data_IF_284304892782
#
_entry.id   IF_284304892782
#
_cell.length_a   1.000
_cell.length_b   1.000
_cell.length_c   1.000
_cell.angle_alpha   90.00
_cell.angle_beta   90.00
_cell.angle_gamma   90.00
#
_symmetry.space_group_name_H-M   'P 1'
#
loop_
_entity.id
_entity.type
_entity.pdbx_description
1 polymer ?
#
# COMPACT_ATOMS: atom_id res chain seq x y z
N UNK A 1 26.12 19.05 17.84
CA UNK A 1 25.23 17.72 17.61
C UNK A 1 26.22 17.37 16.40
N UNK A 2 26.24 16.27 16.33
CA UNK A 2 26.71 15.04 15.64
C UNK A 2 26.19 14.73 14.84
N UNK A 3 25.87 14.98 13.35
CA UNK A 3 24.76 13.91 12.35
C UNK A 3 25.58 12.82 12.34
N UNK A 4 24.24 11.40 12.78
CA UNK A 4 24.97 10.34 12.65
C UNK A 4 25.02 10.23 11.31
N UNK A 5 26.46 9.63 11.18
CA UNK A 5 27.53 8.83 9.78
C UNK A 5 26.16 7.96 9.30
N UNK A 6 25.86 8.72 8.22
CA UNK A 6 24.79 8.05 7.03
C UNK A 6 25.67 6.73 6.96
N UNK A 7 24.68 5.69 7.38
CA UNK A 7 25.36 4.45 7.06
C UNK A 7 24.98 4.14 5.08
N UNK A 8 26.40 3.59 4.84
CA UNK A 8 26.60 3.96 3.31
C UNK A 8 25.85 2.43 2.93
N UNK A 9 24.96 2.40 2.59
CA UNK A 9 23.88 1.03 2.28
C UNK A 9 24.69 0.73 0.64
N UNK A 10 25.04 -0.65 0.65
CA UNK A 10 25.31 -1.35 -0.40
C UNK A 10 24.04 -1.71 -1.47
N UNK A 11 24.71 -1.10 -3.04
CA UNK A 11 23.53 -1.20 -3.88
C UNK A 11 24.08 -1.50 -4.79
N UNK A 12 23.46 -2.51 -5.62
CA UNK A 12 23.95 -2.22 -7.15
C UNK A 12 22.88 -1.79 -8.02
N UNK A 13 23.83 -0.75 -9.15
CA UNK A 13 23.54 0.54 -9.81
C UNK A 13 23.19 -0.31 -11.14
N UNK A 14 22.27 0.06 -12.32
CA UNK A 14 22.11 -0.08 -13.71
C UNK A 14 22.33 1.18 -14.35
N UNK A 15 23.23 1.44 -15.71
CA UNK A 15 23.07 2.49 -15.82
C UNK A 15 22.54 2.46 -17.20
N UNK A 16 22.13 3.43 -17.89
CA UNK A 16 21.40 3.51 -19.10
C UNK A 16 22.97 3.93 -19.94
N UNK A 17 22.59 4.04 -21.61
CA UNK A 17 23.51 4.70 -22.27
C UNK A 17 23.35 6.58 -21.83
N UNK A 18 24.13 7.10 -22.50
CA UNK A 18 24.11 8.48 -22.42
C UNK A 18 22.85 8.90 -23.31
N UNK A 19 21.86 10.34 -23.40
CA UNK A 19 20.92 10.61 -24.55
C UNK A 19 19.95 10.43 -23.29
N UNK A 20 19.29 9.80 -22.35
CA UNK A 20 17.94 9.05 -21.98
C UNK A 20 17.87 10.25 -20.44
N UNK A 21 16.43 10.00 -20.53
CA UNK A 21 15.81 10.68 -19.42
C UNK A 21 14.84 9.43 -18.93
N UNK A 22 14.33 9.39 -17.53
CA UNK A 22 13.22 8.79 -17.03
C UNK A 22 12.11 9.71 -16.83
N UNK A 23 10.79 8.91 -17.90
CA UNK A 23 9.84 9.49 -17.60
C UNK A 23 8.46 8.40 -16.86
N UNK A 24 8.87 9.19 -15.68
CA UNK A 24 7.52 8.45 -14.76
C UNK A 24 6.45 8.19 -15.49
N UNK A 25 5.39 7.25 -14.43
CA UNK A 25 4.09 7.05 -15.16
C UNK A 25 2.94 8.48 -14.50
N UNK A 26 3.44 8.43 -13.31
CA UNK A 26 2.63 9.58 -12.38
C UNK A 26 3.97 10.42 -11.52
N UNK A 27 3.10 11.78 -11.94
CA UNK A 27 4.24 13.20 -11.36
C UNK A 27 4.40 13.22 -9.96
N UNK A 28 3.40 12.05 -9.14
CA UNK A 28 3.92 11.79 -7.88
C UNK A 28 4.95 11.37 -7.92
N UNK A 29 5.73 10.14 -8.47
CA UNK A 29 7.08 9.77 -8.09
C UNK A 29 7.98 10.31 -8.24
N UNK A 30 8.05 11.69 -8.62
CA UNK A 30 9.26 12.34 -8.49
C UNK A 30 9.35 12.64 -6.89
N UNK A 31 10.25 12.21 -6.31
CA UNK A 31 10.71 12.17 -5.15
C UNK A 31 11.30 14.11 -5.07
N UNK A 32 12.74 13.96 -5.55
CA UNK A 32 13.43 15.13 -5.51
C UNK A 32 14.15 15.50 -6.53
N UNK A 33 14.24 16.93 -7.09
CA UNK A 33 14.60 17.27 -8.07
C UNK A 33 15.97 18.54 -7.27
N UNK A 34 17.13 18.40 -7.98
CA UNK A 34 18.30 19.22 -7.25
C UNK A 34 19.24 19.00 -8.32
N UNK A 35 19.99 20.22 -7.97
CA UNK A 35 21.54 19.81 -8.40
C UNK A 35 22.66 19.75 -7.70
N UNK A 36 23.17 18.00 -8.23
CA UNK A 36 24.23 17.71 -8.05
C UNK A 36 25.45 17.78 -8.70
N UNK A 37 26.73 18.23 -8.16
CA UNK A 37 28.33 18.37 -8.89
C UNK A 37 28.17 16.83 -10.04
N UNK A 38 27.54 15.81 -9.72
CA UNK A 38 28.38 14.80 -10.38
C UNK A 38 27.48 13.38 -10.27
N UNK A 39 27.44 12.25 -11.18
CA UNK A 39 26.60 11.49 -11.05
C UNK A 39 26.92 10.76 -10.14
N UNK A 40 27.64 10.57 -9.37
CA UNK A 40 28.47 9.99 -8.28
C UNK A 40 27.60 10.52 -6.95
N UNK A 41 27.35 11.48 -7.03
CA UNK A 41 26.47 12.57 -6.05
C UNK A 41 25.22 12.03 -6.06
N UNK A 42 24.67 12.14 -7.24
CA UNK A 42 23.43 11.89 -7.71
C UNK A 42 22.70 10.91 -7.19
N UNK A 43 23.83 9.36 -7.60
CA UNK A 43 23.98 8.20 -7.18
C UNK A 43 23.42 7.94 -6.23
N UNK A 44 24.80 8.20 -4.94
CA UNK A 44 24.71 8.88 -3.51
C UNK A 44 23.36 9.18 -3.02
N UNK A 45 23.11 10.06 -3.96
CA UNK A 45 21.48 10.64 -3.02
C UNK A 45 20.43 9.73 -2.97
N UNK A 46 20.21 9.09 -4.59
CA UNK A 46 18.97 8.11 -4.30
C UNK A 46 19.64 7.11 -3.66
N UNK A 47 21.30 6.42 -3.21
CA UNK A 47 20.89 5.80 -2.28
C UNK A 47 20.95 6.01 -1.33
N UNK A 48 20.76 6.85 -0.30
CA UNK A 48 20.99 7.32 1.15
C UNK A 48 19.22 7.49 0.74
N UNK A 49 18.08 7.17 0.00
CA UNK A 49 16.70 7.60 -0.24
C UNK A 49 16.12 6.22 -0.10
N UNK A 50 15.81 5.61 1.11
CA UNK A 50 15.27 4.37 0.88
C UNK A 50 13.88 4.26 -0.20
N UNK A 51 13.18 5.26 -0.07
CA UNK A 51 11.78 5.36 -1.62
C UNK A 51 13.02 5.14 -2.98
N UNK A 52 14.03 6.21 -2.96
CA UNK A 52 14.30 5.92 -4.33
C UNK A 52 14.76 4.92 -5.31
N UNK A 53 14.44 4.68 -6.60
CA UNK A 53 14.87 3.50 -6.74
C UNK A 53 15.31 3.91 -8.21
N UNK A 54 14.60 4.99 -8.71
CA UNK A 54 15.39 5.49 -10.38
C UNK A 54 15.82 6.88 -9.83
N UNK A 55 17.30 6.82 -10.15
CA UNK A 55 17.62 8.75 -10.78
C UNK A 55 17.57 9.14 -12.08
N UNK A 56 18.02 10.02 -12.64
CA UNK A 56 18.25 10.57 -13.83
C UNK A 56 19.33 11.86 -13.63
N UNK A 57 20.38 11.78 -14.06
CA UNK A 57 21.64 12.83 -13.98
C UNK A 57 22.13 13.29 -15.38
N UNK A 58 21.79 14.90 -15.39
CA UNK A 58 22.27 15.84 -16.49
C UNK A 58 23.96 16.25 -16.36
N UNK A 59 24.93 16.04 -16.82
CA UNK A 59 26.00 16.47 -16.95
C UNK A 59 26.16 17.38 -17.28
N UNK A 60 25.69 18.40 -18.03
CA UNK A 60 25.67 19.81 -18.68
C UNK A 60 24.89 20.58 -17.96
N UNK A 61 23.95 20.29 -17.22
CA UNK A 61 23.04 20.76 -15.96
C UNK A 61 22.97 20.71 -14.57
N UNK A 62 23.88 20.11 -14.72
CA UNK A 62 24.01 19.31 -13.03
C UNK A 62 22.57 19.20 -12.35
N UNK A 63 21.67 18.82 -13.39
CA UNK A 63 19.94 18.55 -12.84
C UNK A 63 19.91 16.83 -12.31
N UNK A 64 19.80 16.84 -10.94
CA UNK A 64 19.89 15.20 -10.84
C UNK A 64 18.29 15.00 -10.00
N UNK A 65 17.56 13.94 -10.57
CA UNK A 65 15.89 13.83 -9.83
C UNK A 65 15.73 12.33 -9.54
N UNK A 66 15.42 12.21 -8.54
CA UNK A 66 15.03 11.18 -7.82
C UNK A 66 14.03 11.11 -7.53
N UNK A 67 13.42 9.85 -7.89
CA UNK A 67 11.90 9.01 -8.31
C UNK A 67 11.88 7.39 -7.31
N UNK A 68 10.09 7.94 -7.17
CA UNK A 68 9.96 6.52 -6.55
C UNK A 68 9.16 5.60 -7.50
N UNK A 69 10.00 5.18 -8.13
CA UNK A 69 9.53 4.42 -9.73
C UNK A 69 10.66 3.47 -10.38
N UNK A 70 9.80 2.31 -10.75
CA UNK A 70 10.62 1.33 -11.76
C UNK A 70 10.29 1.34 -12.92
N UNK A 71 10.39 0.43 -13.92
CA UNK A 71 10.20 0.04 -15.23
C UNK A 71 8.76 -0.08 -15.44
N UNK A 72 8.09 -0.78 -14.36
CA UNK A 72 6.78 -1.46 -14.83
C UNK A 72 6.04 -0.03 -14.60
N UNK A 73 6.03 1.21 -13.81
CA UNK A 73 5.38 1.94 -13.57
C UNK A 73 5.86 3.50 -14.74
N UNK A 74 6.89 3.29 -15.19
CA UNK A 74 7.51 4.53 -16.15
C UNK A 74 8.40 4.14 -17.09
N UNK A 75 9.02 4.87 -18.16
CA UNK A 75 10.27 4.42 -18.78
C UNK A 75 11.56 5.65 -19.40
N UNK A 76 12.22 4.82 -19.65
CA UNK A 76 13.49 4.90 -20.04
C UNK A 76 13.29 6.01 -21.53
N UNK A 77 13.43 7.20 -21.98
CA UNK A 77 13.11 7.82 -23.00
C UNK A 77 14.28 8.60 -23.32
N UNK A 78 14.51 7.84 -25.01
CA UNK A 78 15.53 9.12 -25.49
C UNK A 78 15.34 11.15 -25.70
N UNK A 79 16.14 11.48 -25.20
CA UNK A 79 16.31 13.12 -24.82
C UNK A 79 16.80 13.92 -25.70
N UNK A 80 17.01 15.32 -26.09
CA UNK A 80 17.58 15.54 -27.18
C UNK A 80 18.87 16.16 -26.12
N UNK A 81 19.25 16.07 -25.11
CA UNK A 81 20.41 16.27 -24.06
C UNK A 81 21.71 14.81 -24.06
N UNK A 82 22.52 15.36 -25.02
CA UNK A 82 23.41 13.97 -25.29
C UNK A 82 24.29 13.28 -23.77
N UNK A 83 24.26 14.34 -22.78
CA UNK A 83 24.54 14.26 -21.20
C UNK A 83 23.80 13.60 -20.22
N UNK A 84 22.70 13.03 -20.44
CA UNK A 84 21.58 12.39 -19.45
C UNK A 84 21.77 10.84 -19.35
N UNK A 85 22.14 10.91 -17.95
CA UNK A 85 22.12 9.52 -18.24
C UNK A 85 21.25 8.61 -16.65
N UNK A 86 20.07 7.78 -16.55
CA UNK A 86 19.64 7.38 -15.91
C UNK A 86 19.89 5.97 -15.27
N UNK A 87 19.60 6.17 -13.85
CA UNK A 87 20.44 4.95 -13.21
C UNK A 87 19.18 4.14 -12.32
N UNK A 88 19.42 2.98 -12.06
CA UNK A 88 18.25 2.17 -11.47
C UNK A 88 18.59 1.29 -10.56
N UNK A 89 18.15 1.19 -9.53
CA UNK A 89 18.86 0.39 -8.37
C UNK A 89 18.04 -1.24 -8.08
N UNK A 90 18.90 -2.16 -8.65
CA UNK A 90 18.35 -3.08 -8.77
C UNK A 90 18.27 -3.74 -7.48
N UNK A 91 17.05 -4.67 -7.31
CA UNK A 91 16.46 -4.77 -6.30
C UNK A 91 16.17 -6.49 -6.31
N UNK A 92 16.83 -7.09 -5.34
CA UNK A 92 16.55 -8.73 -5.09
C UNK A 92 16.32 -9.23 -4.25
N UNK A 93 15.11 -10.37 -3.89
CA UNK A 93 14.47 -10.63 -3.29
C UNK A 93 15.46 -11.20 -1.79
N UNK A 94 16.43 -11.69 -2.26
CA UNK A 94 17.46 -12.17 -1.27
C UNK A 94 18.22 -11.17 -0.39
N UNK A 95 18.02 -9.96 -0.45
CA UNK A 95 18.32 -8.51 0.16
C UNK A 95 17.34 -8.24 1.22
N UNK A 96 15.66 -9.09 1.24
CA UNK A 96 15.06 -8.64 1.69
C UNK A 96 14.14 -9.24 2.51
N UNK A 97 13.76 -10.60 1.91
CA UNK A 97 13.29 -11.60 2.83
C UNK A 97 14.02 -12.20 3.93
N UNK A 98 15.35 -11.97 4.16
CA UNK A 98 15.91 -12.73 5.62
C UNK A 98 15.81 -11.14 6.18
N UNK A 99 15.40 -10.14 5.86
CA UNK A 99 15.34 -9.04 7.32
C UNK A 99 14.03 -8.83 7.17
N UNK A 100 12.90 -9.15 6.41
CA UNK A 100 11.82 -8.29 6.77
C UNK A 100 11.28 -9.14 8.22
N UNK A 101 10.38 -8.29 8.92
CA UNK A 101 9.62 -8.69 10.06
C UNK A 101 11.05 -8.68 11.23
N UNK A 102 12.36 -8.86 11.46
CA UNK A 102 13.13 -8.95 11.89
C UNK A 102 13.04 -7.71 13.19
N UNK A 103 14.49 -7.47 13.90
CA UNK A 103 14.25 -6.24 15.14
C UNK A 103 14.97 -5.13 14.57
N UNK A 104 14.73 -4.13 14.53
CA UNK A 104 15.11 -2.69 13.70
C UNK A 104 16.51 -2.93 13.65
N UNK A 105 17.47 -3.43 14.59
CA UNK A 105 18.79 -3.53 14.60
C UNK A 105 18.96 -3.91 13.20
N UNK A 106 18.67 -5.30 12.80
CA UNK A 106 19.04 -5.76 11.52
C UNK A 106 18.77 -5.00 10.46
N UNK A 107 17.82 -3.86 10.08
CA UNK A 107 17.57 -3.30 8.90
C UNK A 107 18.13 -1.43 9.17
N UNK A 108 18.88 -1.56 10.16
CA UNK A 108 19.68 -0.39 10.61
C UNK A 108 20.90 0.34 9.15
N UNK A 109 21.51 -1.06 8.77
CA UNK A 109 22.25 -0.72 7.42
C UNK A 109 21.28 -1.37 6.01
N UNK A 110 20.38 -1.24 6.04
CA UNK A 110 19.02 -1.84 5.05
C UNK A 110 18.65 -0.57 4.31
N UNK A 111 18.59 -0.17 3.28
CA UNK A 111 18.08 0.86 2.48
C UNK A 111 16.37 0.55 1.57
N UNK A 112 16.31 -0.69 1.88
CA UNK A 112 15.54 -1.50 1.62
C UNK A 112 13.99 -1.63 2.14
N UNK A 113 14.76 -1.55 3.89
CA UNK A 113 13.45 -1.78 4.45
C UNK A 113 13.90 -0.56 5.77
N UNK A 114 12.69 -0.21 6.42
CA UNK A 114 12.75 0.79 7.52
C UNK A 114 11.99 0.07 8.74
N UNK A 115 12.91 1.12 9.41
CA UNK A 115 12.27 0.07 11.02
C UNK A 115 10.67 0.85 11.29
N UNK A 116 10.16 0.73 11.78
CA UNK A 116 8.58 0.46 12.23
C UNK A 116 8.74 1.00 13.85
N UNK A 117 8.25 2.11 14.01
CA UNK A 117 8.75 2.07 15.68
C UNK A 117 7.24 1.84 16.64
N UNK A 118 6.49 1.60 15.50
CA UNK A 118 5.25 1.35 16.18
C UNK A 118 5.08 -0.70 16.56
N UNK A 119 5.88 -0.76 15.47
CA UNK A 119 6.01 -2.75 15.80
C UNK A 119 7.40 -3.13 16.24
N UNK A 120 8.30 -2.37 16.40
CA UNK A 120 9.69 -2.22 16.65
C UNK A 120 10.61 -3.50 15.73
N UNK A 121 9.62 -3.53 14.31
CA UNK A 121 10.49 -4.21 13.53
C UNK A 121 10.84 -3.99 12.41
N UNK A 122 11.33 -4.19 10.94
CA UNK A 122 11.64 -4.21 9.79
C UNK A 122 10.61 -4.57 9.08
N UNK A 123 10.26 -2.67 8.22
CA UNK A 123 9.17 -3.04 7.56
C UNK A 123 9.51 -2.06 6.45
N UNK A 124 8.87 -2.92 5.52
CA UNK A 124 8.57 -1.70 3.56
C UNK A 124 8.47 -0.70 4.00
N UNK A 125 9.58 -0.03 3.50
CA UNK A 125 9.52 1.41 3.12
C UNK A 125 8.19 2.46 2.79
N UNK A 126 7.82 3.36 3.18
CA UNK A 126 6.68 4.16 2.43
C UNK A 126 6.32 4.17 1.10
N UNK A 127 5.08 4.00 0.75
CA UNK A 127 4.82 3.76 -0.68
C UNK A 127 5.20 2.43 -1.08
N UNK A 128 4.96 1.09 -0.47
CA UNK A 128 5.72 0.17 -0.74
C UNK A 128 5.33 -0.75 0.06
N UNK A 129 5.16 -2.12 -0.74
CA UNK A 129 4.24 -3.08 0.09
C UNK A 129 4.78 -4.43 0.42
N UNK A 130 4.78 -5.26 1.37
CA UNK A 130 5.33 -6.80 1.56
C UNK A 130 4.62 -7.84 0.37
N UNK A 131 4.94 -8.69 -0.53
CA UNK A 131 4.64 -9.39 -1.26
C UNK A 131 4.92 -10.84 -1.04
N UNK A 132 5.75 -10.73 -0.24
CA UNK A 132 5.65 -12.33 0.96
C UNK A 132 7.28 -12.43 -0.02
N UNK A 133 8.10 -11.59 -0.70
CA UNK A 133 9.72 -12.03 -1.22
C UNK A 133 10.23 -10.61 -1.40
N UNK A 134 9.95 -9.46 -1.55
CA UNK A 134 10.27 -8.27 -1.13
C UNK A 134 9.50 -6.73 -1.16
N UNK A 135 9.90 -5.71 -0.66
CA UNK A 135 9.06 -4.52 -1.08
C UNK A 135 9.00 -4.19 -2.61
N UNK A 136 8.03 -4.28 -3.30
CA UNK A 136 7.54 -3.58 -4.50
C UNK A 136 6.83 -2.40 -4.54
N UNK A 137 7.08 -1.45 -5.01
CA UNK A 137 6.30 -0.33 -5.37
C UNK A 137 5.16 -0.16 -4.96
N UNK A 138 4.28 0.40 -4.31
CA UNK A 138 2.59 0.27 -4.27
C UNK A 138 1.91 0.59 -5.83
N UNK A 139 1.11 -0.44 -5.92
CA UNK A 139 0.39 -0.31 -7.26
C UNK A 139 -0.78 1.24 -7.54
N UNK A 140 -0.49 1.65 -8.75
CA UNK A 140 -1.63 2.56 -9.08
C UNK A 140 -2.87 2.08 -9.47
N UNK A 141 -3.73 3.28 -10.18
CA UNK A 141 -4.94 2.92 -10.07
C UNK A 141 -5.39 2.13 -11.65
N UNK A 142 -5.91 1.08 -11.47
CA UNK A 142 -6.56 0.14 -11.92
C UNK A 142 -5.55 -0.92 -12.69
N UNK A 143 -4.17 -0.59 -11.46
CA UNK A 143 -3.52 -2.18 -11.37
C UNK A 143 -3.91 -3.26 -10.87
N UNK A 144 -3.64 -4.62 -11.27
CA UNK A 144 -3.87 -5.94 -10.61
C UNK A 144 -3.66 -5.94 -8.85
N UNK A 145 -4.33 -6.25 -8.39
CA UNK A 145 -2.86 -6.72 -6.67
C UNK A 145 -4.34 -7.55 -6.44
N UNK A 146 -3.43 -8.21 -5.43
CA UNK A 146 -3.45 -9.40 -4.66
C UNK A 146 -3.85 -9.47 -2.93
N UNK A 147 -3.43 -8.30 -2.18
CA UNK A 147 -3.32 -7.54 -1.18
C UNK A 147 -4.03 -6.14 -0.55
N UNK A 148 -4.65 -6.08 0.33
CA UNK A 148 -5.07 -5.03 0.89
C UNK A 148 -4.44 -3.84 0.78
N UNK A 149 -3.52 -3.76 1.07
CA UNK A 149 -1.96 -2.86 1.34
C UNK A 149 -1.26 -2.71 -0.13
N UNK A 150 -1.78 -3.65 -1.12
CA UNK A 150 -0.47 -2.99 -2.23
C UNK A 150 -0.86 -2.11 -3.01
N UNK A 151 -2.03 -1.17 -2.67
CA UNK A 151 -2.27 -0.06 -3.73
C UNK A 151 -1.40 1.15 -2.96
N UNK A 152 -1.58 2.18 -3.64
CA UNK A 152 -1.41 3.57 -3.49
C UNK A 152 -2.22 4.23 -2.26
N UNK A 153 -1.99 4.02 -1.30
CA UNK A 153 -2.98 4.94 0.46
C UNK A 153 -2.98 5.97 0.03
N UNK A 154 -1.73 6.93 -0.15
CA UNK A 154 -1.31 8.33 -0.56
C UNK A 154 -2.47 9.36 -1.86
N UNK A 155 -2.83 8.11 -2.86
CA UNK A 155 -3.67 8.69 -3.62
C UNK A 155 -4.75 8.41 -3.56
N UNK A 156 -5.49 8.11 -2.29
CA UNK A 156 -6.89 7.01 -1.55
C UNK A 156 -6.82 5.99 -2.83
N UNK A 157 -6.26 5.07 -3.01
CA UNK A 157 -6.27 3.45 -3.86
C UNK A 157 -6.72 3.02 -2.59
N UNK A 158 -7.27 1.95 -2.79
CA UNK A 158 -7.41 0.35 -2.13
C UNK A 158 -7.78 -0.77 -3.31
N UNK A 159 -7.04 -1.67 -3.13
CA UNK A 159 -7.31 -3.05 -3.54
C UNK A 159 -8.59 -3.54 -3.01
N UNK A 160 -9.79 -3.44 -4.33
CA UNK A 160 -10.87 -3.66 -4.16
C UNK A 160 -11.41 -5.25 -4.48
N UNK A 161 -12.40 -5.61 -3.60
CA UNK A 161 -12.66 -7.03 -3.32
C UNK A 161 -13.91 -7.44 -3.94
N UNK A 162 -13.77 -8.12 -4.95
CA UNK A 162 -15.08 -8.57 -5.73
C UNK A 162 -16.10 -9.56 -4.90
N UNK A 163 -16.96 -9.53 -5.46
CA UNK A 163 -18.69 -10.23 -5.04
C UNK A 163 -17.97 -12.14 -4.09
N UNK A 164 -16.83 -12.41 -4.84
CA UNK A 164 -15.84 -13.80 -4.20
C UNK A 164 -15.48 -13.58 -3.32
N UNK A 165 -14.55 -12.22 -2.83
CA UNK A 165 -13.89 -12.02 -1.51
C UNK A 165 -12.56 -12.20 -2.59
N UNK A 166 -12.54 -12.18 -3.56
CA UNK A 166 -11.32 -11.96 -4.00
C UNK A 166 -10.47 -10.28 -4.23
N UNK A 167 -9.44 -10.27 -4.11
CA UNK A 167 -8.82 -8.89 -4.69
C UNK A 167 -8.44 -8.95 -6.34
N UNK A 168 -8.62 -7.58 -6.74
CA UNK A 168 -8.82 -7.61 -8.02
C UNK A 168 -8.27 -6.69 -8.59
N UNK A 169 -8.35 -4.86 -7.98
CA UNK A 169 -7.78 -4.22 -8.40
C UNK A 169 -7.53 -2.53 -7.61
N UNK A 170 -6.55 -1.97 -7.85
CA UNK A 170 -6.60 -0.40 -7.53
C UNK A 170 -7.69 0.48 -7.51
N UNK A 171 -8.41 1.27 -6.89
CA UNK A 171 -9.14 1.73 -7.56
C UNK A 171 -9.97 2.92 -6.04
N UNK A 172 -9.98 4.35 -6.99
CA UNK A 172 -10.18 5.15 -5.94
C UNK A 172 -11.42 4.86 -4.76
N UNK A 173 -11.77 5.07 -3.44
CA UNK A 173 -13.13 4.85 -2.74
C UNK A 173 -13.71 3.77 -2.88
N UNK A 174 -13.16 2.50 -2.28
CA UNK A 174 -13.87 1.86 -1.26
C UNK A 174 -14.60 3.32 0.02
N UNK A 175 -16.02 3.65 0.15
CA UNK A 175 -16.44 4.01 1.40
C UNK A 175 -15.34 2.87 2.03
N UNK A 176 -15.11 2.89 3.35
CA UNK A 176 -14.51 2.14 3.96
C UNK A 176 -15.20 1.47 4.57
N UNK A 177 -14.62 0.09 3.93
CA UNK A 177 -14.84 -1.22 4.65
C UNK A 177 -15.12 -1.38 5.95
N UNK A 178 -15.92 -1.17 6.23
CA UNK A 178 -16.77 -1.17 7.92
C UNK A 178 -16.43 -2.84 8.35
N UNK A 179 -15.36 -2.79 8.44
CA UNK A 179 -14.57 -4.02 8.95
C UNK A 179 -15.68 -4.69 9.67
N UNK A 180 -16.45 -6.21 9.02
CA UNK A 180 -16.79 -7.07 9.34
C UNK A 180 -17.44 -7.03 10.79
N UNK A 181 -18.43 -6.17 11.09
CA UNK A 181 -18.52 -5.50 13.07
C UNK A 181 -19.14 -6.65 13.27
N UNK A 182 -18.36 -7.76 14.51
CA UNK A 182 -18.95 -8.72 14.69
C UNK A 182 -19.43 -8.28 16.05
N UNK A 183 -20.81 -7.61 16.17
CA UNK A 183 -21.11 -7.54 17.46
C UNK A 183 -21.84 -8.53 18.12
N UNK A 184 -20.95 -8.87 19.10
CA UNK A 184 -21.39 -9.89 20.32
C UNK A 184 -21.63 -9.04 21.38
N UNK A 185 -23.03 -9.58 21.45
CA UNK A 185 -23.58 -8.57 22.85
C UNK A 185 -25.04 -9.68 23.34
N UNK A 186 -25.07 -9.49 25.15
CA UNK A 186 -26.12 -10.12 25.32
C UNK A 186 -27.07 -9.44 24.94
N UNK A 187 -27.70 -8.42 25.03
CA UNK A 187 -28.69 -7.81 24.35
C UNK A 187 -28.41 -6.45 23.17
N UNK A 188 -28.97 -6.76 22.25
CA UNK A 188 -29.22 -5.63 21.72
C UNK A 188 -30.19 -4.85 21.11
N UNK A 189 -30.57 -3.71 21.93
CA UNK A 189 -32.07 -2.58 21.77
C UNK A 189 -31.05 -1.86 20.83
N UNK A 190 -31.69 -1.58 19.53
CA UNK A 190 -31.80 -0.40 18.91
C UNK A 190 -32.80 0.02 18.56
N UNK A 191 -33.01 1.09 18.14
CA UNK A 191 -34.83 1.45 17.41
C UNK A 191 -33.99 1.48 15.78
N UNK A 192 -32.80 1.61 15.41
CA UNK A 192 -32.95 1.11 13.49
C UNK A 192 -31.46 0.91 13.81
N UNK A 193 -31.41 -0.30 13.20
CA UNK A 193 -30.04 -0.81 12.14
C UNK A 193 -29.54 -0.68 11.14
N UNK A 194 -29.13 0.57 10.82
CA UNK A 194 -29.19 0.90 9.03
C UNK A 194 -27.84 0.46 9.06
N UNK A 195 -27.17 -0.15 7.87
CA UNK A 195 -26.41 -0.39 7.17
C UNK A 195 -26.23 -0.53 5.79
N UNK A 196 -25.02 0.35 5.64
CA UNK A 196 -25.58 0.67 3.74
C UNK A 196 -24.85 -0.35 2.75
N UNK A 197 -23.81 -1.00 3.23
CA UNK A 197 -23.27 -2.36 2.54
C UNK A 197 -22.67 -3.18 4.00
N UNK A 198 -23.24 -4.73 4.00
CA UNK A 198 -22.59 -5.03 4.16
C UNK A 198 -22.56 -6.32 3.57
N UNK A 199 -21.17 -6.58 3.39
CA UNK A 199 -21.00 -8.13 2.82
C UNK A 199 -20.97 -9.11 3.58
N UNK A 200 -20.64 -8.99 4.94
CA UNK A 200 -20.92 -10.24 5.80
C UNK A 200 -20.86 -9.78 7.15
N UNK A 201 -22.14 -9.52 7.88
CA UNK A 201 -22.98 -9.62 9.03
C UNK A 201 -23.00 -10.72 9.88
N UNK A 202 -22.91 -11.06 11.25
CA UNK A 202 -22.78 -12.39 12.32
C UNK A 202 -23.54 -11.20 13.46
N UNK A 203 -25.03 -11.23 13.38
CA UNK A 203 -25.35 -11.14 15.13
C UNK A 203 -25.38 -12.15 15.62
N UNK A 204 -24.52 -12.37 16.77
CA UNK A 204 -24.83 -13.23 17.52
C UNK A 204 -25.44 -12.83 18.74
N UNK A 205 -26.49 -13.02 19.48
CA UNK A 205 -26.89 -11.94 20.64
C UNK A 205 -28.37 -12.81 21.28
N UNK A 206 -28.52 -13.01 22.56
CA UNK A 206 -29.21 -13.82 23.43
C UNK A 206 -30.97 -12.96 22.88
N UNK A 207 -30.31 -11.78 22.92
CA UNK A 207 -32.14 -11.35 22.73
C UNK A 207 -32.20 -9.67 21.90
N UNK A 208 -32.85 -10.09 20.67
CA UNK A 208 -32.30 -8.85 19.98
C UNK A 208 -33.88 -8.01 19.74
N UNK A 209 -34.25 -6.94 19.89
CA UNK A 209 -35.49 -6.36 19.83
C UNK A 209 -35.18 -4.84 19.36
N UNK A 210 -35.65 -4.97 17.94
CA UNK A 210 -35.63 -4.11 16.98
C UNK A 210 -37.02 -3.61 16.32
N UNK A 211 -37.04 -2.28 15.87
CA UNK A 211 -38.48 -1.87 15.40
C UNK A 211 -38.51 -1.72 13.84
N UNK A 212 -37.26 -2.10 13.03
CA UNK A 212 -36.77 -1.97 11.60
C UNK A 212 -35.57 -2.51 11.65
N UNK A 213 -35.29 -3.70 10.57
CA UNK A 213 -33.73 -4.33 10.00
C UNK A 213 -34.06 -3.34 8.24
N UNK A 214 -33.17 -2.48 7.77
CA UNK A 214 -33.24 -2.91 6.14
C UNK A 214 -32.00 -2.76 5.98
N UNK A 215 -32.18 -3.71 4.85
CA UNK A 215 -30.52 -3.95 4.38
C UNK A 215 -30.75 -3.07 3.00
N UNK A 216 -29.83 -2.74 2.27
CA UNK A 216 -30.01 -1.90 0.83
C UNK A 216 -29.42 -3.07 -0.01
N UNK A 217 -28.26 -4.04 -0.20
CA UNK A 217 -28.30 -5.39 -0.84
C UNK A 217 -26.98 -6.27 -0.06
N UNK A 218 -27.52 -7.00 0.34
CA UNK A 218 -27.13 -8.64 1.36
C UNK A 218 -27.30 -9.78 0.15
N UNK A 219 -26.06 -10.64 -0.05
CA UNK A 219 -26.43 -11.85 -0.56
C UNK A 219 -26.26 -12.91 1.15
N UNK A 220 -26.19 -12.60 1.55
CA UNK A 220 -26.60 -13.44 3.31
C UNK A 220 -26.12 -12.23 4.28
N UNK A 221 -27.40 -12.45 4.94
CA UNK A 221 -26.83 -11.43 6.60
C UNK A 221 -27.67 -13.00 7.42
N UNK A 222 -27.04 -13.27 8.35
CA UNK A 222 -27.45 -14.20 9.59
C UNK A 222 -27.17 -13.34 10.69
N UNK A 223 -28.70 -13.62 11.31
CA UNK A 223 -29.17 -13.09 12.39
C UNK A 223 -29.28 -14.36 13.76
N UNK A 224 -28.44 -14.75 14.63
CA UNK A 224 -28.46 -15.88 15.17
C UNK A 224 -28.98 -15.40 16.64
N UNK A 225 -30.27 -15.24 17.00
CA UNK A 225 -30.92 -14.94 18.89
C UNK A 225 -31.40 -16.18 19.00
N UNK A 226 -31.70 -16.24 20.63
CA UNK A 226 -32.26 -17.26 21.24
C UNK A 226 -33.68 -16.62 21.75
N UNK A 227 -33.97 -15.07 21.14
CA UNK A 227 -35.29 -14.72 21.01
C UNK A 227 -35.02 -13.37 20.12
N UNK A 228 -35.91 -13.39 19.00
CA UNK A 228 -35.87 -12.11 18.22
C UNK A 228 -37.49 -11.59 18.39
N UNK A 229 -37.75 -10.21 18.37
CA UNK A 229 -38.29 -9.24 18.05
C UNK A 229 -38.91 -8.47 17.38
N UNK A 230 -39.17 -8.38 15.84
CA UNK A 230 -39.46 -7.64 14.85
C UNK A 230 -40.88 -7.38 14.67
N UNK A 231 -41.23 -5.91 13.81
CA UNK A 231 -42.35 -5.47 13.31
C UNK A 231 -41.90 -5.04 12.05
N UNK A 232 -40.71 -5.15 11.31
CA UNK A 232 -40.67 -5.42 9.46
C UNK A 232 -39.28 -5.66 9.60
N UNK A 233 -39.28 -6.84 8.33
CA UNK A 233 -38.15 -7.23 7.70
C UNK A 233 -38.23 -7.39 5.81
N UNK A 234 -37.27 -6.93 5.62
CA UNK A 234 -37.41 -6.55 4.16
C UNK A 234 -36.45 -7.73 3.00
N UNK A 235 -35.72 -7.94 3.68
CA UNK A 235 -34.06 -8.92 2.97
C UNK A 235 -33.65 -9.78 3.77
N UNK A 236 -33.86 -10.36 4.95
CA UNK A 236 -32.97 -11.30 5.85
C UNK A 236 -33.26 -12.73 6.14
N UNK A 237 -32.59 -13.33 6.30
CA UNK A 237 -32.73 -15.13 6.78
C UNK A 237 -32.61 -14.82 8.47
N UNK A 238 -33.63 -15.00 8.86
CA UNK A 238 -34.02 -15.61 10.62
C UNK A 238 -33.69 -16.75 10.91
N UNK A 239 -33.12 -17.09 11.97
CA UNK A 239 -32.76 -17.91 12.88
C UNK A 239 -32.79 -18.67 14.19
N UNK A 240 -33.96 -18.51 14.74
CA UNK A 240 -34.17 -18.57 15.98
C UNK A 240 -33.94 -20.04 16.39
N UNK A 241 -33.07 -20.09 17.51
CA UNK A 241 -32.79 -21.34 18.20
C UNK A 241 -33.32 -21.18 19.37
N UNK A 242 -34.10 -22.35 19.48
CA UNK A 242 -35.62 -23.08 20.86
C UNK A 242 -34.44 -23.65 21.70
#
# INVERSE_FOLDING_TARGET
MSSPAHAIYSSTLSLSLQGHEFKPQYDVQLILNKTAQSLLLCSAACNQNPSCRIFDYDSSSHRCRLFEADLANGAIIAVASQTSIVGSVILSASLYASMYNQSCSACQENRYQTCSLTTNTCQCPGNSYWNGSMCPLQLFANAACSQIDACRSDLNLSCIINSYGEFTQCLTGMPESTTAAMVTAATVTAATVTATTVTTATVTAVTVTATSVTSATVPAAIVTAATVTTATVTTATVTAST
#
